data_IF_453465961605
#
_entry.id   IF_453465961605
#
_cell.length_a   1.000
_cell.length_b   1.000
_cell.length_c   1.000
_cell.angle_alpha   90.00
_cell.angle_beta   90.00
_cell.angle_gamma   90.00
#
_symmetry.space_group_name_H-M   'P 1'
#
loop_
_entity.id
_entity.type
_entity.pdbx_description
1 polymer ?
#
# COMPACT_ATOMS: atom_id res chain seq x y z
N UNK A 1 -17.15 23.80 8.67
CA UNK A 1 -16.42 22.36 8.77
C UNK A 1 -14.89 22.46 8.04
N UNK A 2 -14.29 23.02 6.95
CA UNK A 2 -13.20 23.12 6.83
C UNK A 2 -12.08 23.60 7.63
N UNK A 3 -12.46 24.77 7.80
CA UNK A 3 -11.64 25.29 9.50
C UNK A 3 -11.40 24.78 10.50
N UNK A 4 -12.21 23.90 10.97
CA UNK A 4 -12.78 22.68 11.99
C UNK A 4 -11.55 21.96 11.79
N UNK A 5 -11.82 20.92 11.44
CA UNK A 5 -11.07 19.73 10.41
C UNK A 5 -9.49 20.40 10.41
N UNK A 6 -8.74 21.39 10.09
CA UNK A 6 -8.10 22.32 9.99
C UNK A 6 -7.30 21.89 11.31
N UNK A 7 -7.91 22.76 11.60
CA UNK A 7 -7.09 23.15 13.49
C UNK A 7 -7.12 21.82 14.07
N UNK A 8 -7.95 20.74 13.83
CA UNK A 8 -7.80 20.02 14.96
C UNK A 8 -7.15 18.96 14.11
N UNK A 9 -6.55 18.49 12.90
CA UNK A 9 -5.26 18.37 12.52
C UNK A 9 -4.09 19.00 12.66
N UNK A 10 -4.13 20.30 12.76
CA UNK A 10 -2.75 21.11 12.96
C UNK A 10 -2.24 20.43 14.50
N UNK A 11 -3.11 20.62 15.37
CA UNK A 11 -3.48 20.82 16.62
C UNK A 11 -2.26 19.02 17.44
N UNK A 12 -3.18 18.02 16.51
CA UNK A 12 -2.44 16.53 16.59
C UNK A 12 -1.02 16.65 15.99
N UNK A 13 -0.71 17.27 14.77
CA UNK A 13 0.29 17.11 13.98
C UNK A 13 1.83 17.60 14.94
N UNK A 14 1.08 19.12 15.89
CA UNK A 14 2.00 19.65 16.57
C UNK A 14 1.97 18.92 18.02
N UNK A 15 0.99 18.50 18.44
CA UNK A 15 1.00 17.66 19.96
C UNK A 15 1.96 16.22 19.67
N UNK A 16 2.00 15.95 18.68
CA UNK A 16 2.79 14.63 18.47
C UNK A 16 4.47 14.88 18.00
N UNK A 17 4.72 16.00 17.14
CA UNK A 17 5.98 16.19 17.25
C UNK A 17 6.61 16.33 15.93
N UNK A 18 5.16 15.76 14.98
CA UNK A 18 5.33 15.57 13.45
C UNK A 18 5.16 16.52 12.34
N UNK A 19 5.23 18.08 12.79
CA UNK A 19 4.92 19.23 11.58
C UNK A 19 6.21 19.03 11.26
N UNK A 20 7.54 19.57 11.71
CA UNK A 20 8.76 19.30 11.09
C UNK A 20 9.05 18.37 10.05
N UNK A 21 7.97 17.05 10.04
CA UNK A 21 7.95 15.90 9.02
C UNK A 21 7.68 16.23 7.88
N UNK A 22 6.22 16.95 7.88
CA UNK A 22 5.08 17.82 7.45
C UNK A 22 6.20 18.26 5.79
N UNK A 23 6.75 19.34 6.84
CA UNK A 23 7.40 20.47 6.25
C UNK A 23 8.34 19.49 5.31
N UNK A 24 9.37 18.80 5.99
CA UNK A 24 10.22 17.87 4.70
C UNK A 24 9.56 17.41 3.77
N UNK A 25 8.34 16.77 4.27
CA UNK A 25 7.66 16.02 3.11
C UNK A 25 7.25 17.41 2.00
N UNK A 26 6.73 18.54 2.36
CA UNK A 26 5.61 19.44 1.33
C UNK A 26 7.24 19.69 0.64
N UNK A 27 8.25 19.92 1.20
CA UNK A 27 9.71 20.60 0.79
C UNK A 27 10.25 19.67 -0.41
N UNK A 28 10.50 18.47 -0.32
CA UNK A 28 10.56 18.35 -1.77
C UNK A 28 9.94 17.73 -2.70
N UNK A 29 8.60 17.30 -2.13
CA UNK A 29 7.15 17.24 -3.38
C UNK A 29 7.07 18.60 -3.67
N UNK A 30 7.13 19.54 -2.99
CA UNK A 30 6.58 20.89 -4.04
C UNK A 30 8.39 21.02 -4.93
N UNK A 31 9.23 20.98 -4.59
CA UNK A 31 10.19 20.97 -5.27
C UNK A 31 10.42 20.57 -6.92
N UNK A 32 9.80 18.98 -6.38
CA UNK A 32 9.67 18.01 -7.81
C UNK A 32 8.62 18.77 -8.59
N UNK A 33 7.42 18.90 -8.20
CA UNK A 33 6.47 19.57 -8.99
C UNK A 33 7.33 20.74 -9.69
N UNK A 34 7.92 21.91 -8.97
CA UNK A 34 8.40 23.00 -9.51
C UNK A 34 9.40 22.94 -10.84
N UNK A 35 9.91 21.45 -10.56
CA UNK A 35 11.18 20.85 -11.68
C UNK A 35 10.71 19.93 -12.34
N UNK A 36 9.06 20.23 -12.95
CA UNK A 36 8.09 19.26 -13.73
C UNK A 36 8.34 18.24 -13.60
N UNK A 37 8.53 17.10 -12.23
CA UNK A 37 9.06 15.70 -12.12
C UNK A 37 7.18 15.72 -11.73
N UNK A 38 6.96 14.72 -12.52
CA UNK A 38 5.50 13.93 -11.96
C UNK A 38 5.49 13.53 -10.57
N UNK A 39 4.61 13.61 -9.84
CA UNK A 39 4.79 12.96 -8.85
C UNK A 39 3.10 12.48 -8.65
N UNK A 40 2.94 11.35 -8.10
CA UNK A 40 1.81 10.85 -7.93
C UNK A 40 0.85 11.80 -6.68
N UNK A 41 -0.40 11.17 -6.75
CA UNK A 41 -1.20 11.79 -6.03
C UNK A 41 -1.58 11.60 -4.47
N UNK A 42 -0.97 10.89 -4.21
CA UNK A 42 -0.52 10.51 -2.77
C UNK A 42 -0.74 9.15 -2.58
N UNK A 43 -0.03 8.19 -1.36
CA UNK A 43 -0.22 6.70 -1.36
C UNK A 43 -0.42 6.12 0.01
N UNK A 44 -1.49 5.73 0.07
CA UNK A 44 -1.41 4.72 1.51
C UNK A 44 -2.48 5.91 2.10
N UNK A 45 -2.38 5.79 3.43
CA UNK A 45 -3.24 7.13 4.26
C UNK A 45 -3.06 8.57 4.52
N UNK A 46 -2.46 9.03 3.68
CA UNK A 46 -1.62 10.33 3.33
C UNK A 46 -3.23 10.87 3.18
N UNK A 47 -3.65 10.40 2.02
CA UNK A 47 -4.35 11.08 1.43
C UNK A 47 -5.29 11.77 2.59
N UNK A 48 -5.96 10.77 3.34
CA UNK A 48 -6.80 11.29 4.59
C UNK A 48 -6.76 12.97 5.08
N UNK A 49 -5.18 13.58 5.22
CA UNK A 49 -5.08 14.58 5.94
C UNK A 49 -5.48 15.74 4.77
N UNK A 50 -5.93 16.75 5.52
CA UNK A 50 -6.03 18.52 4.68
C UNK A 50 -5.39 18.78 4.62
N UNK A 51 -4.45 18.73 5.86
CA UNK A 51 -2.92 19.49 6.40
C UNK A 51 -2.45 19.05 4.80
N UNK A 52 -2.11 17.66 4.43
CA UNK A 52 -1.13 17.26 3.86
C UNK A 52 -1.42 17.60 2.23
N UNK A 53 -2.94 17.49 2.08
CA UNK A 53 -3.62 18.59 0.81
C UNK A 53 -3.14 20.08 0.31
N UNK A 54 -3.47 20.84 1.62
CA UNK A 54 -3.31 21.99 1.26
C UNK A 54 -1.32 22.14 1.44
N UNK A 55 -0.82 21.77 1.77
CA UNK A 55 0.72 21.65 1.73
C UNK A 55 1.37 21.35 0.20
N UNK A 56 -0.07 20.31 -0.34
CA UNK A 56 0.61 19.99 -1.50
C UNK A 56 1.43 18.78 -1.96
N UNK A 57 0.79 18.21 -0.32
CA UNK A 57 1.81 16.56 -0.51
C UNK A 57 1.05 15.80 -1.20
N UNK A 58 -0.55 15.59 -1.41
CA UNK A 58 -1.07 15.35 -1.73
C UNK A 58 -2.31 15.83 -2.89
N UNK A 59 -2.69 15.10 -3.98
CA UNK A 59 -3.89 15.75 -5.06
C UNK A 59 -4.92 15.39 -4.68
N UNK A 60 -5.35 14.80 -3.74
CA UNK A 60 -6.71 14.63 -3.42
C UNK A 60 -7.21 15.07 -2.19
N UNK A 61 -8.40 15.74 -2.57
CA UNK A 61 -9.28 16.45 -1.09
C UNK A 61 -9.89 15.45 -0.57
N UNK A 62 -9.58 14.94 0.72
CA UNK A 62 -9.96 14.06 1.54
C UNK A 62 -11.64 14.54 2.07
N UNK A 63 -11.86 15.43 2.04
CA UNK A 63 -13.31 16.05 2.11
C UNK A 63 -14.26 15.39 1.34
N UNK A 64 -13.79 15.68 -0.29
CA UNK A 64 -14.41 14.96 -1.22
C UNK A 64 -14.76 13.70 -1.41
N UNK A 65 -13.86 12.88 -1.16
CA UNK A 65 -13.54 11.18 -0.53
C UNK A 65 -13.98 10.76 0.50
N UNK A 66 -14.39 11.48 1.26
CA UNK A 66 -15.03 11.13 2.59
C UNK A 66 -13.78 10.23 3.11
N UNK A 67 -12.33 10.87 3.59
CA UNK A 67 -11.31 10.33 3.79
C UNK A 67 -10.79 10.80 5.50
N UNK A 68 -10.86 9.98 6.75
CA UNK A 68 -10.55 10.15 7.83
C UNK A 68 -9.18 10.21 7.62
N UNK A 69 -9.08 11.70 8.85
CA UNK A 69 -7.59 12.37 9.09
C UNK A 69 -6.83 11.03 10.25
N UNK A 70 -7.55 10.23 11.38
CA UNK A 70 -7.39 9.34 11.86
C UNK A 70 -7.03 7.91 11.55
N UNK A 71 -7.21 7.56 10.36
CA UNK A 71 -6.69 6.91 9.37
C UNK A 71 -5.14 6.67 9.06
N UNK A 72 -4.56 8.20 8.90
CA UNK A 72 -3.25 8.64 9.06
C UNK A 72 -2.63 8.58 10.23
N UNK A 73 -3.42 9.46 10.75
CA UNK A 73 -2.67 9.45 12.03
C UNK A 73 -3.97 9.82 13.43
N UNK A 74 -3.49 8.56 14.11
CA UNK A 74 -4.87 8.14 14.87
C UNK A 74 -3.90 9.08 16.30
N UNK A 75 -4.48 9.70 17.03
CA UNK A 75 -4.68 10.87 17.96
C UNK A 75 -3.94 9.67 18.94
N UNK A 76 -4.37 8.41 19.10
CA UNK A 76 -4.03 7.63 20.84
C UNK A 76 -3.11 6.74 20.14
N UNK A 77 -2.64 6.71 18.80
CA UNK A 77 -1.21 5.33 18.32
C UNK A 77 -0.12 6.55 18.66
N UNK A 78 1.00 5.30 19.37
CA UNK A 78 2.02 6.32 19.14
C UNK A 78 3.12 5.60 18.25
N UNK A 79 2.89 4.97 17.18
CA UNK A 79 3.20 4.95 15.71
C UNK A 79 3.85 6.27 15.04
N UNK A 80 4.70 6.32 14.06
CA UNK A 80 5.05 7.53 13.56
C UNK A 80 4.20 7.41 12.62
N UNK A 81 3.64 8.90 11.53
CA UNK A 81 2.75 8.80 10.34
C UNK A 81 3.90 8.27 9.07
N UNK A 82 3.23 7.62 8.35
CA UNK A 82 3.91 7.37 6.83
C UNK A 82 3.83 7.66 6.03
N UNK A 83 4.26 8.58 5.81
CA UNK A 83 4.10 9.57 4.07
C UNK A 83 4.73 8.78 2.64
N UNK A 84 4.36 7.66 2.41
CA UNK A 84 4.92 7.82 0.89
C UNK A 84 4.52 8.45 -0.28
N UNK A 85 5.67 8.73 -1.23
CA UNK A 85 5.29 9.60 -2.25
C UNK A 85 5.86 8.61 -3.75
N UNK A 86 4.90 8.78 -4.78
CA UNK A 86 5.40 8.40 -5.64
C UNK A 86 6.33 9.29 -6.64
N UNK A 87 7.29 9.35 -7.51
CA UNK A 87 7.85 9.96 -8.40
C UNK A 87 7.75 9.10 -9.83
N UNK A 88 8.09 9.90 -10.99
CA UNK A 88 8.58 9.28 -12.05
C UNK A 88 9.94 8.29 -12.03
N UNK A 89 9.91 7.72 -12.64
CA UNK A 89 11.22 6.10 -12.24
C UNK A 89 12.44 7.06 -12.75
N UNK A 90 12.52 7.52 -13.67
CA UNK A 90 13.53 7.58 -14.88
C UNK A 90 14.02 9.54 -14.12
N UNK A 91 13.01 9.85 -13.02
CA UNK A 91 13.68 11.08 -12.52
C UNK A 91 13.86 11.35 -10.99
N UNK A 92 13.40 10.25 -10.48
CA UNK A 92 13.52 9.96 -8.87
C UNK A 92 14.56 10.20 -8.51
N UNK A 93 16.04 10.22 -9.00
CA UNK A 93 17.37 10.26 -8.50
C UNK A 93 17.29 11.80 -8.72
N UNK A 94 16.96 12.78 -9.31
CA UNK A 94 17.05 13.64 -9.23
C UNK A 94 16.19 14.50 -7.50
N UNK A 95 15.29 14.00 -7.24
CA UNK A 95 14.34 14.61 -6.22
C UNK A 95 15.59 14.11 -4.70
N UNK A 96 16.34 12.94 -5.22
CA UNK A 96 17.16 12.15 -3.92
C UNK A 96 18.39 13.48 -3.82
N UNK A 97 18.38 12.98 -5.03
CA UNK A 97 19.58 14.73 -4.97
C UNK A 97 19.83 15.71 -4.38
N UNK A 98 18.54 16.03 -4.70
CA UNK A 98 17.90 17.51 -4.16
C UNK A 98 18.01 17.56 -2.40
N UNK A 99 17.38 16.49 -1.79
CA UNK A 99 17.17 16.08 -0.81
C UNK A 99 18.78 15.62 0.60
N UNK A 100 19.53 15.26 -0.54
CA UNK A 100 21.15 15.31 -0.06
C UNK A 100 21.55 16.44 -0.13
N UNK A 101 21.08 16.89 -1.06
CA UNK A 101 22.19 18.20 -0.73
C UNK A 101 21.66 19.55 0.12
N UNK A 102 20.26 19.50 0.94
CA UNK A 102 19.64 20.03 1.41
C UNK A 102 19.71 19.80 2.67
N UNK A 103 19.68 18.58 2.61
CA UNK A 103 19.90 17.92 4.64
C UNK A 103 21.49 17.55 4.55
N UNK A 104 22.33 17.35 3.73
CA UNK A 104 23.52 17.06 4.08
C UNK A 104 23.97 15.51 3.51
N UNK A 105 25.09 15.95 2.72
CA UNK A 105 25.35 13.95 2.18
C UNK A 105 25.12 12.76 3.63
N UNK A 106 25.87 13.47 4.43
CA UNK A 106 26.26 12.41 6.15
C UNK A 106 25.28 12.60 6.60
N UNK A 107 23.90 12.96 6.53
CA UNK A 107 22.64 13.15 7.24
C UNK A 107 21.80 11.89 5.82
N UNK A 108 21.83 12.45 5.07
CA UNK A 108 20.46 11.10 3.74
C UNK A 108 21.45 10.05 3.92
N UNK A 109 20.88 8.74 3.77
CA UNK A 109 21.14 7.69 2.91
C UNK A 109 20.27 6.43 2.46
N UNK A 110 20.27 5.72 1.45
CA UNK A 110 19.11 4.74 1.84
C UNK A 110 19.49 3.15 2.49
N UNK A 111 18.38 3.05 2.45
CA UNK A 111 18.21 1.59 3.24
C UNK A 111 18.34 0.41 2.80
N UNK A 112 19.60 -0.43 3.57
CA UNK A 112 20.11 -1.57 2.98
C UNK A 112 18.83 -3.02 2.98
N UNK A 113 18.69 -3.60 1.77
CA UNK A 113 18.27 -5.07 2.02
C UNK A 113 19.05 -5.92 1.67
N UNK A 114 18.67 -7.47 2.46
CA UNK A 114 18.67 -8.29 2.42
C UNK A 114 18.09 -9.33 1.15
N UNK A 115 18.12 -9.84 0.13
CA UNK A 115 18.29 -11.03 -0.39
C UNK A 115 18.66 -12.22 0.27
N UNK A 116 17.52 -13.52 0.33
CA UNK A 116 17.61 -14.29 0.96
C UNK A 116 17.06 -15.61 0.17
N UNK A 117 17.84 -16.64 0.35
CA UNK A 117 18.00 -17.83 -0.76
C UNK A 117 16.65 -18.39 -0.20
N UNK A 118 15.74 -18.16 -1.62
CA UNK A 118 14.78 -18.42 -1.59
C UNK A 118 14.48 -20.11 -2.69
N UNK A 119 13.37 -20.66 -2.09
CA UNK A 119 12.82 -22.34 -2.24
C UNK A 119 13.97 -22.92 -3.80
N UNK A 120 13.74 -22.08 -5.10
CA UNK A 120 13.98 -22.56 -6.37
C UNK A 120 15.60 -22.17 -6.25
N UNK A 121 16.13 -20.61 -6.13
CA UNK A 121 17.44 -20.64 -6.07
C UNK A 121 18.45 -21.40 -5.05
N UNK A 122 17.78 -21.39 -3.41
CA UNK A 122 18.66 -22.28 -3.47
C UNK A 122 18.65 -23.78 -3.56
N UNK A 123 17.59 -24.09 -4.36
CA UNK A 123 17.93 -25.53 -4.92
C UNK A 123 18.79 -25.62 -6.09
N UNK A 124 18.93 -24.46 -6.86
CA UNK A 124 19.64 -24.01 -8.38
C UNK A 124 21.15 -24.20 -7.38
N UNK A 125 21.00 -23.52 -6.89
CA UNK A 125 22.46 -23.21 -6.19
C UNK A 125 23.59 -24.52 -5.25
N UNK A 126 22.48 -25.00 -4.60
CA UNK A 126 23.11 -26.42 -3.96
C UNK A 126 23.33 -27.45 -5.19
N UNK A 127 22.52 -27.48 -6.00
CA UNK A 127 22.68 -28.33 -7.11
C UNK A 127 24.01 -28.14 -7.96
N UNK A 128 24.51 -26.87 -8.30
CA UNK A 128 25.74 -26.74 -8.67
C UNK A 128 26.77 -26.49 -7.64
N UNK A 129 26.86 -26.65 -6.59
CA UNK A 129 27.71 -26.97 -5.87
C UNK A 129 27.94 -28.18 -5.34
N UNK A 130 26.97 -28.92 -5.46
CA UNK A 130 27.50 -30.33 -5.71
C UNK A 130 28.06 -31.05 -7.16
N UNK A 131 27.85 -30.10 -7.58
CA UNK A 131 28.73 -30.50 -9.23
C UNK A 131 27.78 -31.31 -10.00
N UNK A 132 26.58 -31.10 -10.15
CA UNK A 132 25.37 -31.43 -10.94
C UNK A 132 25.07 -30.74 -12.11
N UNK A 133 24.46 -30.64 -13.15
CA UNK A 133 24.61 -30.08 -14.32
C UNK A 133 23.12 -29.11 -14.19
N UNK A 134 23.36 -28.30 -15.08
CA UNK A 134 22.39 -26.88 -14.94
C UNK A 134 20.97 -27.69 -14.96
N UNK A 135 20.74 -28.56 -15.79
CA UNK A 135 19.76 -28.98 -16.59
C UNK A 135 18.65 -29.82 -15.08
N UNK A 136 19.68 -30.29 -14.49
CA UNK A 136 18.85 -31.01 -13.08
C UNK A 136 18.31 -30.07 -12.36
N UNK A 137 19.09 -28.70 -11.94
CA UNK A 137 18.85 -27.83 -11.05
C UNK A 137 17.52 -26.57 -11.26
N UNK A 138 17.53 -26.91 -13.03
CA UNK A 138 16.50 -25.87 -13.51
C UNK A 138 15.36 -26.61 -13.43
N UNK A 139 15.34 -28.09 -13.76
CA UNK A 139 14.32 -28.99 -13.99
C UNK A 139 13.98 -29.24 -12.46
N UNK A 140 14.11 -28.92 -11.12
CA UNK A 140 13.70 -29.26 -9.60
C UNK A 140 13.42 -27.90 -9.61
N UNK A 141 14.15 -26.86 -10.20
CA UNK A 141 13.35 -25.47 -9.30
C UNK A 141 11.98 -25.41 -10.07
N UNK A 142 11.54 -25.96 -11.47
CA UNK A 142 10.63 -25.69 -11.93
C UNK A 142 9.33 -26.35 -11.21
N UNK A 143 9.35 -27.68 -10.67
CA UNK A 143 8.78 -28.75 -9.75
C UNK A 143 8.62 -27.84 -8.64
N UNK A 144 8.86 -26.90 -8.33
CA UNK A 144 8.73 -26.10 -6.78
C UNK A 144 7.25 -24.84 -7.08
N UNK A 145 6.29 -25.00 -6.94
CA UNK A 145 5.27 -24.19 -7.27
C UNK A 145 5.70 -22.78 -6.74
N UNK A 146 5.06 -21.43 -7.36
CA UNK A 146 5.41 -20.25 -6.92
C UNK A 146 4.47 -20.17 -5.76
N UNK A 147 5.18 -18.94 -4.71
CA UNK A 147 4.42 -18.49 -3.93
C UNK A 147 3.26 -18.08 -3.96
N UNK A 148 2.17 -17.94 -2.77
CA UNK A 148 0.79 -17.32 -3.08
C UNK A 148 1.35 -15.68 -2.65
N UNK A 149 0.74 -14.78 -3.20
CA UNK A 149 1.15 -13.34 -2.58
C UNK A 149 1.09 -12.83 -1.06
N UNK A 150 2.40 -12.41 -1.14
CA UNK A 150 3.23 -11.96 0.56
C UNK A 150 3.51 -13.35 1.09
N UNK A 151 3.30 -14.38 0.46
CA UNK A 151 3.82 -15.65 1.16
C UNK A 151 4.96 -16.37 0.33
N UNK A 152 6.39 -16.38 0.77
CA UNK A 152 7.41 -17.34 -0.13
C UNK A 152 7.04 -18.91 0.36
N UNK A 153 7.38 -19.31 -1.40
CA UNK A 153 6.87 -21.10 -1.13
C UNK A 153 8.43 -21.29 -0.50
N UNK A 154 8.18 -22.53 -0.09
CA UNK A 154 9.08 -23.22 1.29
C UNK A 154 9.28 -24.13 0.02
N UNK A 155 10.40 -24.92 0.94
CA UNK A 155 11.17 -26.46 -0.29
C UNK A 155 10.35 -27.51 0.73
N UNK A 156 9.97 -26.88 2.01
CA UNK A 156 9.20 -28.08 2.95
C UNK A 156 7.58 -27.86 2.20
N UNK A 157 6.81 -26.64 1.74
CA UNK A 157 5.80 -26.89 1.33
C UNK A 157 5.30 -27.29 0.18
N UNK A 158 6.80 -27.23 -0.57
CA UNK A 158 6.28 -27.52 -2.50
C UNK A 158 6.71 -29.07 -2.57
N UNK A 159 7.00 -29.55 -1.50
CA UNK A 159 6.91 -30.92 -1.09
C UNK A 159 5.58 -31.91 -0.82
N UNK A 160 4.90 -30.73 -0.25
CA UNK A 160 3.48 -31.53 0.27
C UNK A 160 2.62 -31.28 -1.17
N UNK A 161 2.93 -30.04 -1.94
CA UNK A 161 2.08 -29.16 -2.73
C UNK A 161 2.51 -29.84 -4.19
N UNK A 162 3.70 -30.51 -4.62
CA UNK A 162 3.96 -30.81 -5.62
C UNK A 162 4.15 -32.46 -5.74
N UNK A 163 3.43 -33.28 -6.24
CA UNK A 163 3.89 -34.51 -6.69
C UNK A 163 4.77 -35.17 -7.13
N UNK A 164 5.34 -34.26 -7.99
CA UNK A 164 6.31 -34.50 -9.43
C UNK A 164 7.80 -34.47 -8.05
N UNK A 165 7.71 -32.92 -7.43
CA UNK A 165 8.84 -32.67 -6.33
C UNK A 165 8.87 -34.13 -5.61
N UNK A 166 8.14 -34.39 -4.65
CA UNK A 166 7.68 -35.71 -3.92
C UNK A 166 7.94 -36.84 -4.22
N UNK A 167 7.86 -37.14 -5.60
CA UNK A 167 8.16 -38.49 -6.48
C UNK A 167 9.61 -38.31 -6.65
N UNK A 168 10.74 -37.27 -7.14
CA UNK A 168 11.56 -37.39 -7.72
C UNK A 168 12.83 -37.41 -5.94
N UNK A 169 12.12 -36.50 -5.05
CA UNK A 169 12.41 -36.31 -3.74
C UNK A 169 12.53 -38.33 -3.12
N UNK A 170 11.59 -38.83 -3.38
CA UNK A 170 11.77 -40.44 -2.95
C UNK A 170 12.72 -41.35 -3.95
N UNK A 171 12.50 -40.78 -5.49
CA UNK A 171 12.88 -41.92 -6.16
C UNK A 171 14.45 -41.30 -6.45
N UNK A 172 15.06 -40.25 -6.63
CA UNK A 172 16.31 -40.09 -7.58
C UNK A 172 17.21 -39.94 -5.70
N UNK A 173 18.64 -40.02 -5.33
CA UNK A 173 19.19 -39.78 -4.83
C UNK A 173 19.75 -38.51 -4.73
N UNK A 174 20.24 -38.07 -5.75
CA UNK A 174 20.70 -36.98 -6.30
C UNK A 174 19.76 -35.90 -5.20
N UNK A 175 18.62 -36.15 -6.41
CA UNK A 175 17.49 -35.05 -5.54
C UNK A 175 16.97 -34.59 -4.23
N UNK A 176 16.89 -36.03 -3.79
CA UNK A 176 16.82 -35.95 -1.95
C UNK A 176 18.09 -35.21 -1.65
N UNK A 177 19.32 -35.60 -1.76
CA UNK A 177 20.78 -35.05 -1.31
C UNK A 177 20.25 -33.41 -1.49
N UNK A 178 20.23 -32.83 -2.57
CA UNK A 178 20.00 -31.31 -3.05
C UNK A 178 18.80 -31.06 -2.21
N UNK A 179 17.74 -31.73 -2.20
CA UNK A 179 16.66 -30.65 -1.35
C UNK A 179 17.12 -30.91 0.15
N UNK A 180 17.21 -31.95 0.68
CA UNK A 180 17.92 -31.67 1.76
C UNK A 180 18.66 -30.45 2.20
N UNK A 181 19.75 -30.53 1.15
CA UNK A 181 20.87 -29.76 2.33
C UNK A 181 20.03 -27.87 1.35
N UNK A 182 19.70 -28.13 0.21
CA UNK A 182 18.84 -26.77 -0.15
C UNK A 182 18.04 -26.18 1.17
N UNK A 183 16.98 -26.80 1.71
CA UNK A 183 16.04 -26.73 3.04
C UNK A 183 17.00 -26.10 4.50
N UNK A 184 18.27 -26.60 4.81
CA UNK A 184 19.07 -26.16 5.59
C UNK A 184 19.33 -24.38 4.99
N UNK A 185 19.47 -23.87 3.84
CA UNK A 185 20.14 -22.70 3.71
C UNK A 185 19.38 -22.13 3.06
N UNK A 186 17.73 -22.51 2.61
CA UNK A 186 16.75 -21.57 2.95
C UNK A 186 16.47 -20.64 3.81
N UNK A 187 16.03 -19.15 3.05
CA UNK A 187 15.83 -18.46 4.16
C UNK A 187 17.33 -17.56 4.45
N UNK A 188 18.46 -18.02 4.44
CA UNK A 188 19.97 -17.32 4.62
C UNK A 188 20.02 -15.99 3.67
N UNK A 189 20.66 -15.58 4.52
CA UNK A 189 21.08 -14.05 3.59
C UNK A 189 21.96 -14.50 2.91
N UNK A 190 21.71 -13.80 1.42
CA UNK A 190 22.78 -14.21 0.15
C UNK A 190 23.54 -13.21 0.25
N UNK A 191 23.31 -12.21 -0.15
CA UNK A 191 23.54 -10.59 -0.34
C UNK A 191 22.94 -9.44 0.07
N UNK A 192 23.76 -8.06 0.32
CA UNK A 192 23.13 -7.35 0.09
C UNK A 192 22.85 -6.07 -0.76
N UNK A 193 21.64 -5.87 -0.61
CA UNK A 193 21.21 -4.93 -1.68
C UNK A 193 20.78 -3.21 -1.35
N UNK A 194 20.64 -2.17 -2.45
CA UNK A 194 19.84 -1.11 -1.80
C UNK A 194 18.62 -1.17 -2.01
N UNK A 195 17.51 -0.67 -0.75
CA UNK A 195 16.03 -0.74 -1.03
C UNK A 195 15.65 0.35 -2.20
N UNK A 196 14.68 -0.16 -2.73
CA UNK A 196 14.17 0.07 -4.18
C UNK A 196 14.14 1.34 -3.99
N UNK A 197 13.45 2.04 -2.35
CA UNK A 197 12.42 3.38 -2.76
C UNK A 197 13.29 4.11 -1.32
N UNK A 198 13.77 3.33 -0.30
CA UNK A 198 13.67 3.66 1.30
C UNK A 198 14.87 4.31 0.91
N UNK A 199 14.65 5.72 1.87
CA UNK A 199 15.64 6.47 2.37
C UNK A 199 15.34 7.33 3.47
N UNK A 200 16.71 6.88 4.36
CA UNK A 200 16.42 7.34 5.90
C UNK A 200 16.76 9.40 5.57
N UNK A 201 16.40 10.18 6.07
CA UNK A 201 17.14 11.75 6.86
C UNK A 201 17.40 11.04 8.60
N UNK A 202 18.26 12.17 8.89
CA UNK A 202 18.57 12.41 10.32
C UNK A 202 18.92 13.85 10.58
N UNK A 203 18.62 13.81 11.77
CA UNK A 203 19.34 15.41 12.06
C UNK A 203 20.82 16.30 12.28
N UNK A 204 21.36 14.67 12.79
CA UNK A 204 22.73 14.56 12.88
C UNK A 204 23.48 13.41 11.78
N UNK A 205 24.93 13.28 11.70
CA UNK A 205 25.09 12.61 11.39
C UNK A 205 24.66 11.04 11.18
N UNK A 206 24.33 10.31 10.00
CA UNK A 206 24.25 8.87 10.23
C UNK A 206 24.58 7.69 11.00
N UNK A 207 25.85 8.08 11.34
CA UNK A 207 26.94 7.17 11.66
C UNK A 207 26.70 7.28 13.34
N UNK A 208 25.83 8.53 13.52
CA UNK A 208 25.81 8.58 15.20
C UNK A 208 24.43 8.00 15.73
N UNK A 209 23.78 7.29 14.32
CA UNK A 209 22.59 6.09 14.93
C UNK A 209 22.71 5.14 14.21
N UNK A 210 23.48 4.96 13.16
CA UNK A 210 23.55 3.62 12.57
C UNK A 210 24.92 3.46 12.13
N UNK A 211 25.57 2.46 11.43
CA UNK A 211 26.01 2.05 11.08
C UNK A 211 25.81 1.97 9.20
N UNK A 212 26.82 2.79 8.70
CA UNK A 212 26.80 3.28 6.92
C UNK A 212 27.91 2.61 6.37
N UNK A 213 27.53 1.85 4.76
CA UNK A 213 28.64 1.53 3.94
C UNK A 213 28.28 2.53 2.82
N UNK A 214 29.08 2.54 1.73
CA UNK A 214 28.90 2.48 0.44
C UNK A 214 28.41 1.43 -0.83
N UNK A 215 27.86 1.70 -1.39
CA UNK A 215 27.14 0.92 -2.37
C UNK A 215 28.09 1.30 -3.65
N UNK A 216 28.21 -0.60 -4.19
CA UNK A 216 29.54 -0.52 -5.08
C UNK A 216 29.45 -0.39 -6.13
N UNK A 217 28.11 0.37 -7.07
CA UNK A 217 28.21 1.17 -8.14
C UNK A 217 28.28 2.63 -8.23
N UNK A 218 27.65 3.38 -7.34
CA UNK A 218 27.78 4.66 -7.36
C UNK A 218 28.33 5.29 -6.16
N UNK A 219 28.59 4.39 -4.69
CA UNK A 219 28.91 5.09 -3.90
C UNK A 219 28.25 5.53 -2.56
N UNK A 220 26.67 5.61 -3.01
CA UNK A 220 25.77 5.90 -2.83
C UNK A 220 25.91 5.36 -0.92
N UNK A 221 25.56 6.28 0.07
CA UNK A 221 25.85 6.30 1.40
C UNK A 221 24.63 4.75 2.12
N UNK A 222 24.28 3.91 2.09
CA UNK A 222 23.39 2.95 2.44
C UNK A 222 24.00 3.06 3.83
N UNK A 223 22.41 2.26 4.79
CA UNK A 223 22.51 2.08 6.13
C UNK A 223 22.76 0.43 6.25
N UNK A 224 23.64 0.19 7.38
CA UNK A 224 23.86 -1.49 7.43
C UNK A 224 22.83 -2.20 8.11
N UNK A 225 21.70 -1.56 9.20
CA UNK A 225 20.64 -1.66 9.50
C UNK A 225 19.48 -1.62 7.93
N UNK A 226 18.34 -3.04 8.10
CA UNK A 226 17.42 -2.78 7.49
C UNK A 226 16.11 -2.16 7.95
N UNK A 227 15.36 -2.44 6.76
CA UNK A 227 13.91 -1.39 7.66
C UNK A 227 13.66 -1.96 8.21
N UNK A 228 14.01 -2.69 9.36
CA UNK A 228 13.38 -3.46 10.40
C UNK A 228 13.87 -3.10 11.39
N UNK A 229 15.32 -2.70 11.50
CA UNK A 229 16.15 -2.24 12.31
C UNK A 229 15.82 -0.54 12.35
N UNK A 230 15.47 -0.13 11.28
CA UNK A 230 15.41 1.65 11.61
C UNK A 230 14.19 1.92 11.92
N UNK A 231 12.69 1.61 11.29
CA UNK A 231 11.36 2.30 10.75
C UNK A 231 10.46 1.53 11.97
N UNK A 232 10.58 2.44 12.96
CA UNK A 232 9.10 2.17 14.08
C UNK A 232 7.56 1.34 13.64
N UNK A 233 7.41 2.29 12.25
CA UNK A 233 6.16 1.34 10.99
C UNK A 233 6.58 0.27 10.73
N UNK A 234 7.82 -0.63 10.35
CA UNK A 234 8.10 -1.81 10.38
C UNK A 234 8.02 -3.37 11.50
N UNK A 235 7.78 -2.72 12.34
CA UNK A 235 8.41 -3.77 13.41
C UNK A 235 6.85 -3.58 14.80
N UNK A 236 6.71 -4.64 14.79
CA UNK A 236 5.60 -4.99 15.99
C UNK A 236 5.85 -4.46 17.30
N UNK A 237 7.00 -4.63 18.17
CA UNK A 237 7.64 -4.45 19.18
C UNK A 237 7.67 -3.03 19.79
N UNK A 238 7.60 -2.23 18.40
CA UNK A 238 7.90 -0.70 18.91
C UNK A 238 9.91 -0.65 19.25
N UNK A 239 10.12 -1.47 18.49
CA UNK A 239 11.92 -1.82 18.87
C UNK A 239 12.58 -1.36 17.77
N UNK A 240 12.78 0.29 17.66
CA UNK A 240 13.34 0.44 16.21
C UNK A 240 14.55 1.37 17.17
N UNK A 241 15.48 1.78 15.76
CA UNK A 241 16.14 2.95 15.91
C UNK A 241 15.47 4.56 15.94
N UNK A 242 14.38 4.69 14.77
CA UNK A 242 13.21 5.72 14.87
C UNK A 242 13.60 6.88 14.34
N UNK A 243 14.77 6.75 12.93
CA UNK A 243 14.98 7.28 11.83
C UNK A 243 14.78 7.60 11.38
N UNK A 244 13.64 9.09 10.06
CA UNK A 244 13.02 9.03 9.64
C UNK A 244 13.26 8.64 8.17
N UNK A 245 12.11 7.59 7.69
CA UNK A 245 12.04 6.83 6.94
C UNK A 245 11.11 7.74 5.61
N UNK A 246 11.65 7.57 4.26
CA UNK A 246 10.50 8.05 3.27
C UNK A 246 10.76 7.21 2.12
N UNK A 247 9.87 6.53 1.61
CA UNK A 247 9.99 5.82 0.42
C UNK A 247 9.47 6.69 -0.58
N UNK A 248 10.98 6.53 -1.64
CA UNK A 248 10.49 7.66 -3.00
C UNK A 248 10.93 6.34 -3.89
N UNK A 249 8.82 6.34 -4.59
CA UNK A 249 8.66 4.65 -5.45
C UNK A 249 9.22 5.74 -6.68
N UNK A 250 9.89 5.03 -7.13
CA UNK A 250 9.90 5.09 -9.10
C UNK A 250 8.22 4.31 -9.85
N UNK A 251 7.65 4.93 -10.32
CA UNK A 251 6.28 4.30 -10.73
C UNK A 251 6.23 5.07 -12.34
N UNK A 252 6.57 3.75 -12.94
CA UNK A 252 6.62 3.78 -14.29
C UNK A 252 5.37 4.92 -15.16
N UNK A 253 4.11 4.39 -14.52
CA UNK A 253 2.88 5.42 -15.16
C UNK A 253 2.83 6.75 -14.68
N UNK A 254 3.96 7.41 -14.04
CA UNK A 254 4.27 8.91 -14.13
C UNK A 254 5.12 9.10 -15.23
N UNK A 255 5.87 8.42 -15.52
CA UNK A 255 6.80 8.55 -16.09
C UNK A 255 6.01 8.98 -17.65
N UNK A 256 5.36 7.45 -17.62
CA UNK A 256 3.89 7.34 -19.41
C UNK A 256 3.58 8.67 -19.40
N UNK A 257 2.81 9.32 -18.10
CA UNK A 257 1.94 10.33 -18.27
C UNK A 257 2.58 11.73 -18.21
N UNK A 258 3.86 12.10 -17.61
CA UNK A 258 5.05 12.83 -18.77
C UNK A 258 5.19 13.26 -20.04
N UNK A 259 5.67 12.09 -20.31
CA UNK A 259 5.73 11.87 -21.72
C UNK A 259 5.02 12.45 -22.21
N UNK A 260 4.03 11.43 -22.17
CA UNK A 260 2.24 11.60 -23.13
C UNK A 260 2.41 13.10 -22.91
N UNK A 261 1.92 13.73 -21.74
CA UNK A 261 1.79 15.28 -21.58
C UNK A 261 2.68 16.48 -22.52
N UNK A 262 3.58 16.28 -22.68
CA UNK A 262 4.79 16.44 -23.34
C UNK A 262 4.74 16.02 -24.85
N UNK A 263 4.53 15.38 -25.22
CA UNK A 263 4.19 14.90 -26.79
C UNK A 263 2.66 15.75 -27.13
N UNK A 264 1.30 16.20 -26.00
CA UNK A 264 0.54 16.41 -26.62
C UNK A 264 0.73 18.04 -26.68
N UNK A 265 1.38 18.94 -26.45
CA UNK A 265 2.44 19.99 -25.94
C UNK A 265 2.91 20.45 -27.28
N UNK A 266 3.43 19.24 -27.42
CA UNK A 266 4.31 19.14 -29.06
C UNK A 266 3.25 19.44 -30.06
N UNK A 267 2.75 18.39 -30.19
CA UNK A 267 1.67 18.50 -31.26
C UNK A 267 0.52 18.94 -31.86
N UNK A 268 0.16 19.74 -30.33
CA UNK A 268 -1.49 20.73 -30.23
C UNK A 268 -1.19 21.58 -29.68
N UNK A 269 0.08 22.31 -29.05
CA UNK A 269 0.32 23.67 -28.40
C UNK A 269 -0.33 23.38 -27.37
N UNK A 270 -1.49 22.92 -26.55
CA UNK A 270 -2.07 22.93 -25.52
C UNK A 270 -1.22 22.19 -24.08
N UNK A 271 -0.56 23.22 -23.22
CA UNK A 271 -0.65 22.63 -21.96
C UNK A 271 -1.25 21.94 -21.30
N UNK A 272 -1.29 21.10 -20.71
CA UNK A 272 -2.28 20.01 -19.84
C UNK A 272 -1.68 20.14 -18.37
N UNK A 273 -2.04 20.94 -17.37
CA UNK A 273 -2.07 20.26 -15.87
C UNK A 273 -2.71 19.61 -15.72
N UNK A 274 -2.07 18.07 -15.27
CA UNK A 274 -2.45 17.05 -14.96
C UNK A 274 -3.19 16.73 -13.21
N UNK A 275 -2.60 17.76 -12.89
CA UNK A 275 -3.06 18.37 -11.16
C UNK A 275 -4.34 18.45 -11.31
N UNK A 276 -5.18 18.84 -12.75
CA UNK A 276 -6.27 19.98 -12.61
C UNK A 276 -7.12 19.27 -13.43
N UNK A 277 -7.29 18.08 -14.01
CA UNK A 277 -7.60 17.44 -14.91
C UNK A 277 -9.72 17.13 -14.14
N UNK A 278 -10.52 17.36 -14.74
CA UNK A 278 -11.69 16.80 -14.66
C UNK A 278 -12.27 15.32 -14.33
N UNK A 279 -12.35 15.07 -13.03
CA UNK A 279 -13.04 13.75 -12.62
C UNK A 279 -14.25 13.05 -13.62
N UNK A 280 -15.10 14.13 -13.89
CA UNK A 280 -16.17 13.74 -14.06
C UNK A 280 -16.59 13.55 -16.09
N UNK A 281 -15.04 13.14 -16.41
CA UNK A 281 -15.43 13.51 -18.13
C UNK A 281 -15.72 12.14 -18.58
N UNK A 282 -16.86 12.54 -19.22
CA UNK A 282 -17.78 11.32 -19.75
C UNK A 282 -16.88 10.43 -20.95
N UNK A 283 -15.85 11.19 -21.70
CA UNK A 283 -15.57 10.06 -22.93
C UNK A 283 -14.77 9.19 -22.42
N UNK A 284 -13.66 10.07 -21.22
CA UNK A 284 -12.83 8.83 -19.98
C UNK A 284 -13.75 7.50 -19.76
N UNK A 285 -14.76 8.08 -19.31
CA UNK A 285 -15.55 6.63 -18.08
C UNK A 285 -16.53 5.59 -19.67
N UNK A 286 -16.45 6.54 -20.19
CA UNK A 286 -17.71 5.73 -21.99
C UNK A 286 -16.37 4.46 -22.42
N UNK A 287 -15.18 4.94 -22.35
CA UNK A 287 -13.59 4.25 -22.90
C UNK A 287 -13.63 3.08 -21.67
N UNK A 288 -13.89 3.03 -20.16
CA UNK A 288 -13.54 2.16 -19.60
C UNK A 288 -14.53 1.30 -19.10
N UNK A 289 -15.74 1.93 -19.42
CA UNK A 289 -17.03 1.24 -20.05
C UNK A 289 -17.25 0.25 -21.13
N UNK A 290 -16.43 0.63 -21.98
CA UNK A 290 -16.26 -0.45 -22.95
C UNK A 290 -15.24 -1.72 -23.00
N UNK A 291 -14.59 -1.30 -21.71
CA UNK A 291 -13.47 -2.58 -21.78
C UNK A 291 -12.18 -2.36 -22.42
N UNK A 292 -11.86 -0.95 -22.82
CA UNK A 292 -10.78 -0.19 -23.98
C UNK A 292 -9.43 -0.16 -22.95
N UNK A 293 -9.09 -1.45 -21.98
CA UNK A 293 -8.28 -0.51 -21.00
C UNK A 293 -6.90 -0.95 -21.12
N UNK A 294 -6.57 -1.23 -22.51
CA UNK A 294 -4.99 -1.18 -22.55
C UNK A 294 -4.20 0.15 -22.46
N UNK A 295 -3.31 -0.43 -21.58
CA UNK A 295 -2.70 0.93 -20.94
C UNK A 295 -2.90 1.67 -19.91
N UNK A 296 -4.13 1.38 -19.46
CA UNK A 296 -4.86 2.31 -18.05
C UNK A 296 -4.42 1.23 -17.22
N UNK A 297 -3.91 2.51 -16.14
CA UNK A 297 -3.00 2.04 -15.09
C UNK A 297 -4.25 1.01 -14.13
N UNK A 298 -3.77 0.13 -13.58
CA UNK A 298 -4.75 -0.91 -12.66
C UNK A 298 -5.74 -1.55 -13.38
N UNK A 299 -5.81 -1.00 -14.84
CA UNK A 299 -7.42 -1.74 -14.95
C UNK A 299 -7.12 -2.90 -16.52
N UNK A 300 -5.96 -3.09 -16.79
CA UNK A 300 -5.57 -3.77 -17.77
C UNK A 300 -5.64 -5.34 -17.91
N UNK A 301 -6.20 -5.82 -16.72
CA UNK A 301 -6.32 -7.20 -16.65
C UNK A 301 -7.07 -7.88 -17.39
N UNK A 302 -7.37 -9.05 -17.72
CA UNK A 302 -8.58 -9.92 -18.78
C UNK A 302 -9.79 -9.73 -17.84
N UNK A 303 -9.78 -9.50 -16.66
CA UNK A 303 -11.24 -9.95 -15.83
C UNK A 303 -11.33 -8.15 -14.98
N UNK A 304 -10.47 -7.88 -15.23
CA UNK A 304 -10.87 -5.95 -15.00
C UNK A 304 -11.55 -5.39 -15.66
N UNK A 305 -11.38 -5.57 -16.85
CA UNK A 305 -11.39 -5.23 -18.24
C UNK A 305 -13.44 -5.86 -18.32
N UNK A 306 -13.43 -7.08 -18.26
CA UNK A 306 -14.84 -7.47 -18.07
C UNK A 306 -15.34 -6.46 -17.13
N UNK A 307 -15.19 -6.69 -15.81
CA UNK A 307 -15.79 -6.12 -14.68
C UNK A 307 -15.83 -4.66 -15.22
N UNK A 308 -15.41 -3.64 -15.77
CA UNK A 308 -15.63 -2.74 -16.40
C UNK A 308 -17.00 -2.53 -17.82
N UNK A 309 -16.73 -3.31 -18.18
CA UNK A 309 -17.81 -3.65 -18.96
C UNK A 309 -19.10 -3.47 -18.35
N UNK A 310 -19.17 -4.70 -17.67
CA UNK A 310 -20.59 -4.95 -16.95
C UNK A 310 -21.23 -3.88 -15.83
N UNK A 311 -19.90 -3.46 -15.25
CA UNK A 311 -20.21 -2.25 -13.84
C UNK A 311 -20.56 -0.97 -14.75
N UNK A 312 -20.09 -0.85 -15.96
CA UNK A 312 -20.03 0.55 -16.72
C UNK A 312 -19.87 2.06 -15.31
N UNK A 313 -18.65 1.81 -14.96
CA UNK A 313 -17.92 2.89 -14.27
C UNK A 313 -18.43 4.34 -14.96
N UNK A 314 -18.89 5.61 -14.30
CA UNK A 314 -19.72 6.35 -14.38
C UNK A 314 -19.02 7.92 -13.32
N UNK A 315 -17.83 7.02 -12.56
CA UNK A 315 -17.42 8.79 -11.26
C UNK A 315 -15.84 8.05 -10.60
N UNK A 316 -15.58 8.31 -10.35
CA UNK A 316 -14.06 8.29 -9.50
C UNK A 316 -14.23 6.90 -8.65
N UNK A 317 -15.38 6.91 -7.66
CA UNK A 317 -15.62 6.12 -6.40
C UNK A 317 -16.03 4.53 -7.23
N UNK A 318 -16.41 4.79 -8.54
CA UNK A 318 -16.47 3.00 -9.05
C UNK A 318 -15.49 2.42 -9.21
N UNK A 319 -14.63 3.14 -10.26
CA UNK A 319 -13.04 2.87 -10.37
C UNK A 319 -12.44 2.61 -9.17
N UNK A 320 -12.48 3.50 -8.08
CA UNK A 320 -11.90 2.75 -6.26
C UNK A 320 -12.76 1.86 -6.04
N UNK A 321 -14.05 1.10 -6.44
CA UNK A 321 -14.63 0.24 -6.04
C UNK A 321 -14.27 -0.59 -6.59
N UNK A 322 -14.08 -0.62 -8.28
CA UNK A 322 -13.47 -1.71 -9.01
C UNK A 322 -12.33 -2.61 -8.58
N UNK A 323 -10.81 -1.38 -8.31
CA UNK A 323 -9.43 -1.86 -8.07
C UNK A 323 -9.99 -2.37 -6.49
N UNK A 324 -11.06 -1.87 -5.46
CA UNK A 324 -10.88 -2.90 -4.18
C UNK A 324 -11.37 -4.07 -4.33
N UNK A 325 -12.39 -4.37 -4.89
CA UNK A 325 -13.49 -5.45 -4.90
C UNK A 325 -12.40 -6.43 -5.73
N UNK A 326 -12.13 -6.44 -7.11
CA UNK A 326 -11.31 -7.32 -8.13
C UNK A 326 -10.10 -7.84 -6.73
N UNK A 327 -10.09 -8.37 -6.07
CA UNK A 327 -8.87 -8.83 -5.10
C UNK A 327 -9.48 -9.97 -4.60
N UNK A 328 -8.90 -11.37 -3.83
CA UNK A 328 -9.47 -12.66 -3.81
C UNK A 328 -9.84 -12.44 -2.71
N UNK A 329 -10.79 -12.82 -1.95
CA UNK A 329 -12.01 -12.55 -1.17
C UNK A 329 -13.14 -11.55 -1.04
N UNK A 330 -12.85 -10.19 -1.33
CA UNK A 330 -13.59 -9.45 -1.96
C UNK A 330 -14.94 -9.43 -3.04
N UNK A 331 -13.95 -10.32 -3.82
CA UNK A 331 -14.52 -10.31 -5.53
C UNK A 331 -15.99 -11.71 -5.34
N UNK A 332 -16.28 -12.33 -4.27
CA UNK A 332 -17.53 -12.78 -4.03
C UNK A 332 -18.70 -11.91 -3.90
N UNK A 333 -18.38 -10.38 -3.49
CA UNK A 333 -18.92 -9.24 -3.33
C UNK A 333 -19.29 -8.29 -5.11
N UNK A 334 -18.84 -8.53 -5.71
CA UNK A 334 -18.93 -8.09 -7.31
C UNK A 334 -20.72 -8.21 -7.48
N UNK A 335 -20.97 -9.44 -8.08
CA UNK A 335 -22.27 -9.44 -8.14
C UNK A 335 -23.38 -8.91 -7.76
N UNK A 336 -23.24 -8.72 -6.12
CA UNK A 336 -24.30 -7.61 -5.27
C UNK A 336 -23.75 -6.47 -5.54
N UNK A 337 -22.86 -5.91 -5.78
CA UNK A 337 -21.87 -4.45 -6.39
C UNK A 337 -22.59 -4.25 -7.90
N UNK A 338 -22.79 -5.13 -8.41
CA UNK A 338 -23.33 -5.03 -9.64
C UNK A 338 -24.51 -4.67 -9.99
N UNK A 339 -25.23 -5.68 -9.03
CA UNK A 339 -26.58 -5.49 -8.99
C UNK A 339 -27.54 -4.30 -8.15
N UNK A 340 -26.79 -3.66 -7.44
CA UNK A 340 -27.48 -2.69 -6.94
C UNK A 340 -27.00 -1.27 -7.58
N UNK A 341 -25.66 -1.26 -8.08
CA UNK A 341 -25.60 -0.27 -9.17
C UNK A 341 -26.64 -0.36 -10.48
N UNK A 342 -26.66 -1.45 -10.84
CA UNK A 342 -28.04 -1.67 -11.82
C UNK A 342 -29.37 -0.84 -11.83
N UNK A 343 -29.89 -1.81 -10.62
CA UNK A 343 -31.29 -1.49 -9.91
C UNK A 343 -31.01 -0.63 -8.20
N UNK A 344 -30.93 0.74 -8.47
CA UNK A 344 -31.33 1.16 -7.19
C UNK A 344 -32.27 0.66 -5.92
N UNK A 345 -33.50 0.14 -6.57
CA UNK A 345 -34.17 -0.41 -5.54
C UNK A 345 -34.11 -2.00 -4.86
N UNK A 346 -32.95 -2.40 -5.57
CA UNK A 346 -32.73 -3.89 -5.00
C UNK A 346 -31.33 -3.60 -3.81
N UNK A 347 -31.20 -2.47 -3.78
CA UNK A 347 -30.26 -2.07 -2.51
C UNK A 347 -31.18 -2.29 -1.55
N UNK A 348 -29.80 -3.41 -0.32
CA UNK A 348 -30.81 -3.16 0.87
C UNK A 348 -30.21 -2.64 1.75
N UNK A 349 -30.14 -1.84 3.15
CA UNK A 349 -29.72 -1.29 4.15
C UNK A 349 -30.05 -2.25 5.32
N UNK A 350 -28.86 -2.68 6.17
CA UNK A 350 -29.25 -3.32 7.48
C UNK A 350 -30.15 -2.76 8.58
N UNK A 351 -29.67 -1.26 8.06
CA UNK A 351 -30.44 0.10 9.18
C UNK A 351 -30.53 1.33 8.30
N UNK A 352 -31.79 2.20 7.98
CA UNK A 352 -31.40 3.37 7.34
C UNK A 352 -30.39 4.24 7.89
N UNK A 353 -29.55 4.49 8.64
CA UNK A 353 -28.88 4.93 9.23
C UNK A 353 -27.62 4.71 8.49
N UNK A 354 -27.19 3.78 7.73
CA UNK A 354 -26.16 2.94 7.24
C UNK A 354 -26.61 3.65 5.64
N UNK A 355 -27.07 4.22 5.29
CA UNK A 355 -27.63 5.13 4.07
C UNK A 355 -26.17 5.89 3.48
N UNK A 356 -25.83 6.42 4.86
CA UNK A 356 -25.07 7.88 4.02
C UNK A 356 -23.51 7.21 3.99
N UNK A 357 -23.14 5.60 4.59
CA UNK A 357 -21.82 5.22 4.78
C UNK A 357 -22.03 4.51 2.96
N UNK A 358 -22.79 3.65 2.94
CA UNK A 358 -22.98 2.74 2.33
C UNK A 358 -23.83 3.25 0.27
N UNK A 359 -24.02 4.46 0.35
CA UNK A 359 -25.07 4.37 -0.50
C UNK A 359 -23.80 4.48 -1.85
N UNK A 360 -22.30 5.28 -1.85
CA UNK A 360 -21.82 5.43 -2.54
C UNK A 360 -21.18 4.14 -3.36
N UNK A 361 -20.85 3.25 -2.03
CA UNK A 361 -21.02 1.65 -2.62
C UNK A 361 -21.87 0.47 -2.66
N UNK A 362 -23.30 1.46 -3.34
CA UNK A 362 -24.38 0.70 -3.78
C UNK A 362 -24.75 -0.60 -2.53
N UNK A 363 -24.56 -0.28 -0.92
CA UNK A 363 -25.12 -0.71 0.27
C UNK A 363 -24.32 -2.03 -0.14
N UNK A 364 -23.03 -2.37 -0.35
CA UNK A 364 -21.70 -3.32 -0.07
C UNK A 364 -20.95 -2.43 1.19
N UNK A 365 -20.36 -3.71 1.42
CA UNK A 365 -19.10 -2.76 2.60
C UNK A 365 -17.82 -3.35 1.86
N UNK A 366 -16.85 -2.03 1.00
CA UNK A 366 -16.30 -2.23 0.42
C UNK A 366 -14.77 -1.76 1.09
N UNK A 367 -14.76 -0.60 1.68
CA UNK A 367 -13.82 -0.11 2.43
C UNK A 367 -13.41 0.26 4.04
N UNK A 368 -12.79 0.20 4.52
CA UNK A 368 -12.20 0.15 5.66
C UNK A 368 -12.47 1.48 6.17
N UNK A 369 -12.39 2.59 5.52
CA UNK A 369 -13.32 3.51 6.30
C UNK A 369 -14.85 3.84 6.52
N UNK A 370 -15.50 3.16 5.95
CA UNK A 370 -17.09 3.08 6.16
C UNK A 370 -16.77 1.94 7.77
N UNK A 371 -16.26 1.19 7.63
CA UNK A 371 -15.99 -0.12 9.27
C UNK A 371 -16.11 1.24 9.98
N UNK A 372 -14.80 1.89 9.55
CA UNK A 372 -14.23 2.65 11.04
C UNK A 372 -15.91 4.13 11.45
N UNK A 373 -16.47 4.77 9.93
CA UNK A 373 -17.85 5.11 9.83
C UNK A 373 -19.02 5.03 10.48
N UNK A 374 -19.18 3.66 10.69
CA UNK A 374 -20.52 2.59 10.95
C UNK A 374 -20.19 2.57 12.61
N UNK A 375 -18.76 2.25 13.21
CA UNK A 375 -18.63 1.91 14.22
C UNK A 375 -18.86 3.86 15.11
N UNK A 376 -17.78 5.31 14.38
CA UNK A 376 -18.49 6.48 15.21
C UNK A 376 -20.04 6.34 14.91
N UNK A 377 -20.85 6.01 13.80
CA UNK A 377 -22.18 6.76 13.47
C UNK A 377 -23.18 5.45 14.75
N UNK A 378 -23.03 4.18 14.68
CA UNK A 378 -23.70 3.49 15.37
C UNK A 378 -23.69 2.99 16.62
N UNK A 379 -22.28 3.33 16.83
CA UNK A 379 -21.78 2.98 18.77
C UNK A 379 -21.36 3.87 19.21
N UNK A 380 -21.66 5.30 18.97
CA UNK A 380 -20.30 6.42 19.31
C UNK A 380 -18.81 6.25 19.38
N UNK A 381 -18.60 5.39 18.61
CA UNK A 381 -17.11 5.46 18.55
C UNK A 381 -16.34 6.43 18.58
N UNK A 382 -15.25 7.08 19.34
CA UNK A 382 -14.37 8.12 18.61
C UNK A 382 -13.90 7.65 17.24
N UNK A 383 -13.42 8.57 16.24
CA UNK A 383 -12.62 8.19 14.87
C UNK A 383 -11.59 6.84 15.03
N UNK A 384 -10.72 7.45 16.17
CA UNK A 384 -9.64 6.47 16.45
C UNK A 384 -9.81 5.70 17.21
N UNK A 385 -11.31 5.21 18.04
CA UNK A 385 -11.38 4.25 18.64
C UNK A 385 -11.92 3.26 17.21
N UNK A 386 -12.51 4.06 16.66
CA UNK A 386 -12.93 3.14 15.36
C UNK A 386 -11.51 2.50 14.26
N UNK A 387 -10.36 3.17 14.32
CA UNK A 387 -9.37 3.10 13.56
C UNK A 387 -8.69 1.54 14.18
N UNK A 388 -8.72 1.59 15.76
CA UNK A 388 -8.15 0.74 16.43
C UNK A 388 -9.16 -1.01 16.48
N UNK A 389 -10.33 -0.33 16.01
CA UNK A 389 -11.09 -1.90 15.80
C UNK A 389 -10.95 -2.40 14.61
N UNK A 390 -10.90 -1.87 13.67
CA UNK A 390 -10.75 -1.94 12.16
C UNK A 390 -9.41 -2.59 12.36
N UNK A 391 -7.96 -2.11 12.54
CA UNK A 391 -7.12 -2.56 13.03
C UNK A 391 -6.76 -4.06 13.57
N UNK A 392 -7.80 -4.59 14.65
CA UNK A 392 -8.18 -5.87 15.38
C UNK A 392 -8.76 -6.88 14.05
N UNK A 393 -9.85 -6.24 14.02
CA UNK A 393 -10.02 -7.13 12.47
C UNK A 393 -9.16 -7.18 11.59
N UNK A 394 -8.16 -6.70 11.14
CA UNK A 394 -7.27 -6.89 10.00
C UNK A 394 -6.31 -7.59 10.37
N UNK A 395 -5.76 -7.88 11.71
CA UNK A 395 -4.88 -8.64 12.36
C UNK A 395 -5.64 -9.76 12.98
N UNK A 396 -6.69 -9.78 13.04
CA UNK A 396 -7.37 -11.05 13.19
C UNK A 396 -7.10 -11.28 15.31
N UNK A 397 -6.84 -10.28 15.62
CA UNK A 397 -7.15 -10.43 17.34
C UNK A 397 -8.04 -10.68 18.06
N UNK A 398 -8.35 -11.99 18.55
CA UNK A 398 -10.00 -12.81 19.04
C UNK A 398 -10.18 -11.89 20.37
N UNK A 399 -9.10 -11.73 20.65
CA UNK A 399 -9.31 -10.65 22.33
C UNK A 399 -9.46 -9.67 22.41
N UNK A 400 -9.39 -8.80 21.04
CA UNK A 400 -9.41 -7.05 20.96
C UNK A 400 -10.53 -6.97 20.42
N UNK A 401 -10.83 -7.55 19.76
CA UNK A 401 -12.37 -8.04 18.88
C UNK A 401 -13.98 -8.60 19.81
N UNK A 402 -13.34 -9.08 20.77
CA UNK A 402 -14.42 -8.97 21.89
C UNK A 402 -14.44 -7.65 22.63
N UNK A 403 -13.55 -7.51 22.94
CA UNK A 403 -14.01 -6.30 23.31
C UNK A 403 -14.40 -5.55 22.85
N UNK A 404 -13.57 -5.04 21.69
CA UNK A 404 -14.73 -4.06 21.17
C UNK A 404 -15.78 -4.64 20.50
N UNK A 405 -15.93 -5.58 20.59
CA UNK A 405 -17.95 -6.26 20.17
C UNK A 405 -18.49 -5.53 21.64
N UNK A 406 -18.25 -6.08 22.83
CA UNK A 406 -18.95 -5.64 23.61
C UNK A 406 -19.38 -4.13 23.85
N UNK A 407 -18.64 -3.40 23.49
CA UNK A 407 -18.14 -1.60 23.28
C UNK A 407 -19.08 -1.30 22.42
N UNK A 408 -19.17 -1.90 21.29
CA UNK A 408 -20.24 -1.62 20.03
C UNK A 408 -21.55 -2.00 20.82
N UNK A 409 -21.81 -3.05 20.93
CA UNK A 409 -22.69 -3.32 21.30
C UNK A 409 -23.80 -2.30 22.23
N UNK A 410 -23.05 -2.42 23.85
CA UNK A 410 -23.54 -1.20 24.28
C UNK A 410 -23.90 -0.07 24.14
N UNK A 411 -23.02 0.51 22.71
CA UNK A 411 -23.20 1.95 22.08
C UNK A 411 -23.87 2.13 21.21
N UNK A 412 -24.49 1.07 20.35
CA UNK A 412 -25.77 0.78 19.81
C UNK A 412 -27.24 0.75 20.72
N UNK A 413 -27.06 -0.19 21.60
CA UNK A 413 -27.96 0.27 22.64
C UNK A 413 -28.74 1.49 23.41
N UNK A 414 -27.50 1.64 23.48
CA UNK A 414 -27.52 3.51 24.02
C UNK A 414 -28.09 4.24 22.98
N UNK A 415 -27.66 3.76 21.79
CA UNK A 415 -28.14 4.96 20.74
C UNK A 415 -29.80 4.26 20.70
N UNK A 416 -29.97 3.17 20.80
CA UNK A 416 -31.39 3.23 20.67
C UNK A 416 -31.46 1.65 19.28
N UNK A 417 -30.58 1.17 19.26
CA UNK A 417 -31.03 0.36 17.92
C UNK A 417 -31.36 -1.27 18.68
N UNK A 418 -31.81 -1.97 18.03
CA UNK A 418 -32.06 -3.23 18.41
C UNK A 418 -31.22 -4.14 18.46
N UNK A 419 -30.92 -5.04 19.44
CA UNK A 419 -29.89 -6.10 19.21
C UNK A 419 -29.76 -6.90 17.69
N UNK A 420 -31.14 -7.31 17.49
CA UNK A 420 -31.07 -8.41 16.59
C UNK A 420 -30.76 -7.84 14.82
N UNK A 421 -30.10 -6.31 15.14
CA UNK A 421 -29.75 -5.29 14.11
C UNK A 421 -28.32 -5.31 14.01
N UNK A 422 -28.10 -5.13 15.36
CA UNK A 422 -26.81 -5.02 16.18
C UNK A 422 -26.10 -6.48 15.64
N UNK A 423 -26.68 -7.30 16.07
CA UNK A 423 -26.09 -8.57 15.56
C UNK A 423 -25.87 -9.00 14.09
N UNK A 424 -26.46 -8.52 13.28
CA UNK A 424 -26.88 -8.27 12.10
C UNK A 424 -25.28 -7.33 11.07
N UNK A 425 -25.47 -6.87 11.77
CA UNK A 425 -23.93 -5.31 11.43
C UNK A 425 -23.01 -6.05 12.07
N UNK A 426 -22.75 -6.55 12.97
CA UNK A 426 -21.32 -6.99 13.80
C UNK A 426 -20.95 -7.98 12.73
#
# INVERSE_FOLDING_TARGET
MINTRIKYELNIINTKGYSTYFLIVQDFVNWAKNQGIAVGPGRGSVAGSLVAYILGITDINPIDQNLPFERFLNPDRPTPPDIDIDFADTRREEVLKYVTNKYGEDKVGQIITFGKMEARLSVRDVTRALGLSYSTGDRLAKMIPFGKQGFNMTISQALEESAQLKFAYQTEPDTKKVLDVARRIEGLPRHSSVHAAGVVISAKSLVEYVPIQRDNKEGKIITQYDMYCIDLNAVSNQKAVGLLKVDFLGLRNLTIIEEALKYVEINSGVKIDIHHVPTDDKKTYDLISRGETIGVFQLESGGMKHLAKELKPNKLSDISAMVALYRPGPMDLIPAFLEGKANSKKIKYPHPDLKSVLEETYGVLVYQEQVMEIAHKLAGFSMSEADNLRMAMGKKKKALMEKDKVKFFNGCEKNGYKTSIVEKIW
#
